data_IF_459823676208
#
_entry.id   IF_459823676208
#
_cell.length_a   1.000
_cell.length_b   1.000
_cell.length_c   1.000
_cell.angle_alpha   90.00
_cell.angle_beta   90.00
_cell.angle_gamma   90.00
#
_symmetry.space_group_name_H-M   'P 1'
#
loop_
_entity.id
_entity.type
_entity.pdbx_description
1 polymer ?
#
# COMPACT_ATOMS: atom_id res chain seq x y z
N UNK A 1 21.21 9.78 -9.62
CA UNK A 1 19.70 9.12 -10.92
C UNK A 1 18.56 8.83 -10.04
N UNK A 2 17.68 9.15 -10.87
CA UNK A 2 16.02 8.75 -10.40
C UNK A 2 15.81 7.41 -10.79
N UNK A 3 15.61 6.65 -9.62
CA UNK A 3 14.72 5.25 -9.51
C UNK A 3 13.50 5.04 -9.40
N UNK A 4 13.16 4.03 -10.08
CA UNK A 4 11.89 3.36 -9.46
C UNK A 4 11.21 3.02 -7.79
N UNK A 5 10.95 3.49 -7.77
CA UNK A 5 10.54 3.60 -5.88
C UNK A 5 9.08 2.57 -5.79
N UNK A 6 8.61 1.89 -5.17
CA UNK A 6 7.07 0.85 -5.49
C UNK A 6 6.94 1.78 -4.16
N UNK A 7 5.85 1.64 -3.53
CA UNK A 7 5.13 2.42 -2.22
C UNK A 7 3.77 1.45 -2.10
N UNK A 8 3.84 0.36 -1.68
CA UNK A 8 2.67 -0.55 -1.14
C UNK A 8 1.98 0.56 0.29
N UNK A 9 0.38 0.38 0.31
CA UNK A 9 -0.15 0.83 1.06
C UNK A 9 -1.24 -0.37 1.20
N UNK A 10 -1.38 -0.79 2.52
CA UNK A 10 -3.10 -1.08 2.91
C UNK A 10 -3.21 -0.99 4.03
N UNK A 11 -4.56 -2.02 4.52
CA UNK A 11 -5.32 -1.83 5.85
C UNK A 11 -5.45 -0.13 6.20
N UNK A 12 -5.87 0.78 5.42
CA UNK A 12 -6.40 2.10 5.87
C UNK A 12 -7.89 1.99 6.05
N UNK A 13 -8.62 1.61 6.23
CA UNK A 13 -10.07 1.28 5.64
C UNK A 13 -10.53 0.54 6.89
N UNK A 14 -11.55 0.73 7.47
CA UNK A 14 -12.47 0.14 8.24
C UNK A 14 -13.70 -0.63 7.29
N UNK A 15 -14.68 -0.72 8.40
CA UNK A 15 -16.11 -1.02 8.16
C UNK A 15 -17.15 -0.37 7.87
N UNK A 16 -16.26 0.88 8.66
CA UNK A 16 -17.51 2.16 8.79
C UNK A 16 -16.92 3.51 7.79
N UNK A 17 -16.05 3.46 7.25
CA UNK A 17 -16.05 4.47 6.30
C UNK A 17 -14.08 4.12 5.83
N UNK A 18 -13.93 4.95 4.80
CA UNK A 18 -12.58 5.20 3.96
C UNK A 18 -12.82 3.73 3.06
N UNK A 19 -11.43 3.67 2.31
CA UNK A 19 -11.30 2.94 1.29
C UNK A 19 -9.45 2.65 1.05
N UNK A 20 -8.94 1.71 0.86
CA UNK A 20 -7.81 1.51 0.47
C UNK A 20 -7.35 2.48 -0.59
N UNK A 21 -7.98 2.25 -1.48
CA UNK A 21 -7.80 2.94 -2.95
C UNK A 21 -7.49 4.24 -2.32
N UNK A 22 -9.02 4.75 -1.92
CA UNK A 22 -8.98 6.52 -2.04
C UNK A 22 -7.31 7.13 -1.37
N UNK A 23 -7.31 6.12 -0.03
CA UNK A 23 -6.02 6.58 0.79
C UNK A 23 -5.02 7.08 -0.21
N UNK A 24 -4.70 5.72 -0.94
CA UNK A 24 -3.25 5.65 -1.94
C UNK A 24 -3.60 6.45 -3.08
N UNK A 25 -4.59 6.94 -3.66
CA UNK A 25 -4.92 7.72 -4.78
C UNK A 25 -4.79 9.50 -3.99
N UNK A 26 -5.18 9.40 -2.72
CA UNK A 26 -5.19 10.42 -2.48
C UNK A 26 -3.31 10.96 -2.14
N UNK A 27 -2.54 9.47 -1.43
CA UNK A 27 -1.72 9.54 -1.91
C UNK A 27 -0.53 10.15 -2.98
N UNK A 28 -1.14 9.59 -3.66
CA UNK A 28 -0.42 9.72 -4.94
C UNK A 28 -0.42 11.00 -5.69
N UNK A 29 -1.73 12.10 -5.43
CA UNK A 29 -1.76 13.45 -5.62
C UNK A 29 -0.83 13.56 -4.61
N UNK A 30 -0.77 13.34 -3.48
CA UNK A 30 -0.13 14.48 -2.33
C UNK A 30 1.53 14.77 -3.10
N UNK A 31 2.15 13.54 -4.02
CA UNK A 31 3.08 13.36 -4.18
C UNK A 31 3.42 13.90 -5.65
N UNK A 32 3.26 13.92 -6.47
CA UNK A 32 2.43 14.44 -7.05
C UNK A 32 2.26 16.21 -7.66
N UNK A 33 1.74 16.74 -6.52
CA UNK A 33 1.62 18.24 -6.18
C UNK A 33 3.02 18.34 -5.56
N UNK A 34 3.94 17.59 -4.69
CA UNK A 34 5.68 17.50 -4.38
C UNK A 34 6.14 17.33 -5.53
N UNK A 35 6.17 17.05 -6.64
CA UNK A 35 6.98 16.88 -7.71
C UNK A 35 7.97 15.36 -8.33
N UNK A 36 6.28 14.69 -7.59
CA UNK A 36 7.27 12.89 -7.58
C UNK A 36 6.05 12.35 -8.95
N UNK A 37 6.64 12.11 -9.92
CA UNK A 37 5.60 11.55 -10.81
C UNK A 37 5.13 10.12 -10.80
N UNK A 38 4.03 9.40 -10.86
CA UNK A 38 3.61 8.15 -11.22
C UNK A 38 4.66 8.14 -12.21
N UNK A 39 4.97 6.84 -12.52
CA UNK A 39 5.73 6.11 -13.24
C UNK A 39 4.82 4.98 -14.24
N UNK A 40 3.59 4.43 -13.63
CA UNK A 40 2.57 3.39 -13.61
C UNK A 40 1.31 3.86 -13.56
N UNK A 41 0.44 3.69 -13.64
CA UNK A 41 -0.90 3.55 -12.80
C UNK A 41 -0.97 2.73 -11.52
N UNK A 42 -1.55 3.30 -10.89
CA UNK A 42 -1.76 2.14 -8.88
C UNK A 42 -1.99 1.30 -9.55
N UNK A 43 -1.66 0.40 -9.08
CA UNK A 43 -1.87 -1.21 -8.74
C UNK A 43 -2.75 -1.73 -7.66
N UNK A 44 -4.09 -2.33 -7.96
CA UNK A 44 -4.65 -2.81 -7.11
C UNK A 44 -4.92 -4.29 -7.19
N UNK A 45 -3.73 -4.99 -5.84
CA UNK A 45 -3.29 -6.04 -5.67
C UNK A 45 -4.69 -6.92 -4.63
N UNK A 46 -4.83 -7.81 -5.13
CA UNK A 46 -5.44 -8.81 -4.82
C UNK A 46 -4.98 -9.72 -3.79
N UNK A 47 -5.91 -9.94 -2.54
CA UNK A 47 -4.84 -10.95 -1.63
C UNK A 47 -5.44 -12.42 -1.53
N UNK A 48 -5.17 -13.11 -0.34
CA UNK A 48 -6.06 -14.20 -0.35
C UNK A 48 -7.24 -13.88 0.20
N UNK A 49 -8.49 -14.50 -0.30
CA UNK A 49 -9.83 -14.01 -0.18
C UNK A 49 -10.23 -14.86 1.53
N UNK A 50 -9.56 -15.44 1.70
CA UNK A 50 -10.12 -16.57 2.61
C UNK A 50 -9.09 -15.54 3.94
N UNK A 51 -8.72 -15.00 3.63
CA UNK A 51 -8.29 -14.35 5.28
C UNK A 51 -9.27 -13.81 6.31
N UNK A 52 -9.06 -13.90 7.41
CA UNK A 52 -9.93 -13.59 8.68
C UNK A 52 -10.08 -12.44 8.86
N UNK A 53 -8.88 -11.88 8.46
CA UNK A 53 -8.84 -9.92 9.15
C UNK A 53 -9.04 -9.30 8.62
N UNK A 54 -9.80 -9.39 7.06
CA UNK A 54 -10.36 -8.61 6.10
C UNK A 54 -11.48 -7.48 6.33
N UNK A 55 -11.41 -6.70 6.39
CA UNK A 55 -12.81 -5.37 5.98
C UNK A 55 -13.72 -5.95 5.46
N UNK A 56 -13.91 -6.00 3.70
CA UNK A 56 -14.59 -6.44 2.99
C UNK A 56 -13.61 -6.41 1.64
N UNK A 57 -13.39 -7.77 0.63
CA UNK A 57 -12.20 -8.05 -0.11
C UNK A 57 -10.43 -7.81 0.51
N UNK A 58 -9.89 -8.42 0.18
CA UNK A 58 -8.60 -8.27 0.35
C UNK A 58 -7.56 -7.83 -0.37
N UNK A 59 -7.22 -6.64 0.17
CA UNK A 59 -6.59 -5.76 -1.03
C UNK A 59 -5.60 -4.92 -0.59
N UNK A 60 -4.44 -4.66 -1.21
CA UNK A 60 -3.68 -3.98 -1.45
C UNK A 60 -3.19 -3.00 -2.21
N UNK A 61 -2.86 -1.41 -2.09
CA UNK A 61 -1.98 -0.95 -3.39
C UNK A 61 -0.45 -0.62 -3.92
N UNK A 62 -0.39 -0.66 -4.75
CA UNK A 62 0.87 -0.46 -5.08
C UNK A 62 0.82 0.90 -5.61
N UNK A 63 1.43 1.87 -5.42
CA UNK A 63 2.10 3.11 -6.43
C UNK A 63 3.59 2.97 -7.15
N UNK A 64 3.98 2.98 -8.24
CA UNK A 64 4.99 3.55 -8.76
C UNK A 64 5.08 5.06 -9.08
N UNK A 65 6.56 5.45 -8.25
CA UNK A 65 7.22 6.87 -8.74
C UNK A 65 8.43 6.70 -9.24
N UNK A 66 8.91 7.71 -9.97
CA UNK A 66 9.91 8.19 -9.97
C UNK A 66 10.75 9.16 -8.66
N UNK A 67 11.88 8.29 -7.99
CA UNK A 67 12.17 9.29 -7.10
C UNK A 67 13.83 9.22 -7.01
N UNK A 68 14.89 9.98 -6.56
CA UNK A 68 15.84 9.59 -5.81
C UNK A 68 15.94 9.27 -4.78
N UNK A 69 16.76 8.28 -4.20
CA UNK A 69 17.27 7.76 -3.04
C UNK A 69 16.88 8.72 -1.65
N UNK A 70 17.51 9.78 -2.09
CA UNK A 70 17.61 11.27 -0.71
C UNK A 70 16.16 11.83 -0.78
N UNK A 71 15.34 11.47 -1.44
CA UNK A 71 14.23 11.43 -1.16
C UNK A 71 13.20 11.25 -0.24
N UNK A 72 13.77 9.70 0.02
CA UNK A 72 12.98 8.68 0.82
C UNK A 72 12.37 9.30 2.02
N UNK A 73 13.12 10.01 2.27
CA UNK A 73 12.58 10.53 3.65
C UNK A 73 11.21 11.37 3.25
N UNK A 74 11.31 12.22 2.65
CA UNK A 74 10.50 13.31 2.43
C UNK A 74 9.60 12.46 1.34
N UNK A 75 9.17 11.76 0.83
CA UNK A 75 8.19 10.97 0.69
C UNK A 75 7.51 10.26 1.21
N UNK A 76 8.18 9.32 2.53
CA UNK A 76 7.72 8.35 3.80
C UNK A 76 6.61 9.71 4.31
N UNK A 77 7.44 11.01 4.93
CA UNK A 77 6.30 11.72 5.17
C UNK A 77 5.35 12.31 5.01
N UNK A 78 5.83 12.71 3.31
CA UNK A 78 3.93 12.57 2.40
C UNK A 78 3.03 11.77 2.60
N UNK A 79 3.89 10.05 2.48
CA UNK A 79 2.86 9.54 2.52
C UNK A 79 2.16 9.07 3.80
N UNK A 80 3.21 8.92 4.98
CA UNK A 80 2.63 8.73 6.05
C UNK A 80 1.52 10.42 6.38
N UNK A 81 2.01 11.25 6.39
CA UNK A 81 1.12 12.77 6.75
C UNK A 81 -0.78 12.03 6.06
N UNK A 82 -0.78 11.60 4.61
CA UNK A 82 -1.65 11.15 4.13
C UNK A 82 -2.84 10.05 4.25
N UNK A 83 -2.15 9.02 5.00
CA UNK A 83 -2.82 7.95 5.59
C UNK A 83 -3.23 8.15 7.14
N UNK A 84 -2.18 9.23 7.88
CA UNK A 84 -2.88 9.93 9.32
C UNK A 84 -4.29 10.21 9.23
N UNK A 85 -3.93 10.96 7.77
CA UNK A 85 -5.53 11.64 7.03
C UNK A 85 -6.43 11.24 7.37
N UNK A 86 -6.01 10.11 6.54
CA UNK A 86 -7.60 9.79 5.89
C UNK A 86 -7.92 8.05 6.42
N UNK A 87 -7.22 7.58 7.12
CA UNK A 87 -7.34 6.33 7.50
C UNK A 87 -7.74 6.14 8.80
N UNK A 88 -8.85 5.09 8.60
CA UNK A 88 -9.68 5.13 10.10
C UNK A 88 -9.10 4.96 11.30
N UNK A 89 -7.86 5.09 11.66
CA UNK A 89 -7.00 4.76 12.78
C UNK A 89 -7.75 4.77 14.15
N UNK A 90 -9.13 5.18 14.47
CA UNK A 90 -9.53 4.69 15.74
C UNK A 90 -10.82 3.55 15.54
N UNK A 91 -10.64 3.06 14.33
CA UNK A 91 -11.50 1.62 14.17
C UNK A 91 -11.16 0.59 15.13
N UNK A 92 -11.38 -0.70 15.67
CA UNK A 92 -10.60 -1.27 16.01
C UNK A 92 -10.09 -2.11 14.87
N UNK A 93 -9.19 -2.93 14.38
CA UNK A 93 -8.74 -3.65 12.76
C UNK A 93 -8.89 -3.44 11.89
N UNK A 94 -8.28 -1.77 12.11
CA UNK A 94 -7.61 -0.87 10.93
C UNK A 94 -6.22 -0.59 11.15
N UNK A 95 -5.06 -1.44 10.83
CA UNK A 95 -3.67 -1.19 10.99
C UNK A 95 -2.51 -1.37 10.33
N UNK A 96 -2.45 0.40 9.65
CA UNK A 96 -2.18 0.13 8.45
C UNK A 96 -0.83 0.11 8.44
N UNK A 97 -0.40 -0.31 6.97
CA UNK A 97 1.13 -0.55 6.70
C UNK A 97 1.87 0.17 5.25
N UNK A 98 2.54 1.05 5.63
CA UNK A 98 3.33 1.15 4.25
C UNK A 98 4.83 0.65 4.17
N UNK A 99 5.14 0.14 2.74
CA UNK A 99 6.17 -0.32 2.35
C UNK A 99 6.87 0.58 0.94
N UNK A 100 8.29 0.80 1.22
CA UNK A 100 9.06 1.63 0.52
C UNK A 100 10.09 0.96 -0.13
N UNK A 101 9.86 0.17 -1.39
CA UNK A 101 11.08 -0.35 -1.96
C UNK A 101 11.53 -0.09 -3.56
N UNK A 102 12.66 -0.26 -3.73
CA UNK A 102 13.67 0.50 -5.16
C UNK A 102 12.54 -0.74 -5.63
N UNK A 103 13.00 -0.55 -7.20
CA UNK A 103 12.17 -1.82 -8.09
C UNK A 103 13.73 -3.44 -7.92
N UNK A 104 14.83 -2.71 -7.70
CA UNK A 104 15.43 -3.94 -7.40
C UNK A 104 15.11 -4.56 -6.32
N UNK A 105 14.88 -3.75 -5.10
CA UNK A 105 14.54 -4.71 -3.94
C UNK A 105 13.07 -5.01 -3.65
N UNK A 106 12.08 -4.76 -5.16
CA UNK A 106 10.75 -5.51 -5.29
C UNK A 106 11.11 -6.73 -5.31
N UNK A 107 11.62 -6.88 -6.09
CA UNK A 107 11.77 -8.32 -6.94
C UNK A 107 12.21 -9.62 -5.85
N UNK A 108 12.80 -9.29 -4.58
CA UNK A 108 13.21 -9.70 -3.81
C UNK A 108 11.69 -10.50 -2.76
N UNK A 109 10.19 -9.35 -2.77
CA UNK A 109 9.14 -9.73 -2.20
C UNK A 109 8.07 -10.18 -3.29
N UNK A 110 8.74 -10.44 -4.48
CA UNK A 110 8.19 -11.40 -5.13
C UNK A 110 7.32 -12.76 -4.34
N UNK A 111 7.92 -13.56 -3.88
CA UNK A 111 7.73 -14.66 -2.91
C UNK A 111 6.21 -14.32 -2.11
N UNK A 112 6.70 -13.40 -1.27
CA UNK A 112 5.64 -12.58 -0.60
C UNK A 112 4.11 -12.12 -1.04
N UNK A 113 4.50 -11.98 -2.35
CA UNK A 113 2.94 -11.58 -2.84
C UNK A 113 2.36 -13.22 -2.92
N UNK A 114 2.94 -14.24 -3.64
CA UNK A 114 2.05 -15.45 -3.96
C UNK A 114 2.01 -16.26 -2.40
N UNK A 115 3.19 -16.04 -1.55
CA UNK A 115 2.98 -16.88 -0.11
C UNK A 115 1.31 -15.47 0.39
N UNK A 116 0.91 -14.60 0.14
CA UNK A 116 0.08 -13.75 0.79
C UNK A 116 -1.06 -14.05 0.12
N UNK A 117 -1.60 -14.77 -1.24
CA UNK A 117 -2.65 -14.97 -2.03
C UNK A 117 -3.05 -16.23 -1.41
N UNK A 118 -2.09 -17.41 -0.42
CA UNK A 118 -2.47 -18.46 -0.56
C UNK A 118 -2.59 -18.79 0.77
N UNK A 119 -1.40 -18.04 1.52
CA UNK A 119 -1.10 -18.79 3.27
C UNK A 119 -1.56 -17.36 4.23
N UNK A 120 -1.53 -17.21 5.44
CA UNK A 120 -2.04 -16.49 6.34
C UNK A 120 -0.53 -15.95 6.86
N UNK A 121 0.17 -14.83 6.53
CA UNK A 121 1.61 -14.78 7.16
C UNK A 121 1.47 -14.18 8.26
N UNK A 122 2.47 -14.06 9.47
CA UNK A 122 3.10 -13.41 9.96
C UNK A 122 3.94 -11.79 10.17
N UNK A 123 3.06 -11.26 10.25
CA UNK A 123 4.00 -9.41 10.07
C UNK A 123 5.22 -9.15 10.71
N UNK A 124 5.70 -10.09 11.95
CA UNK A 124 6.83 -10.28 12.27
C UNK A 124 7.63 -10.68 11.28
N UNK A 125 7.65 -11.71 10.67
CA UNK A 125 7.97 -12.51 9.44
C UNK A 125 8.35 -11.45 8.22
N UNK A 126 7.12 -10.85 7.59
CA UNK A 126 7.68 -9.74 6.88
C UNK A 126 8.22 -8.39 6.95
N UNK A 127 8.71 -8.36 8.58
CA UNK A 127 9.10 -7.16 8.83
C UNK A 127 10.56 -7.30 9.38
N UNK A 128 11.11 -8.60 9.31
CA UNK A 128 12.24 -9.13 9.50
C UNK A 128 12.52 -9.66 8.10
N UNK A 129 12.17 -9.86 7.03
CA UNK A 129 12.33 -10.12 5.76
C UNK A 129 12.71 -8.85 5.02
N UNK A 130 11.79 -7.12 5.56
CA UNK A 130 11.87 -6.21 4.82
C UNK A 130 13.60 -5.63 5.55
N UNK A 131 13.83 -5.59 6.93
CA UNK A 131 15.39 -5.49 7.69
C UNK A 131 16.07 -5.77 6.69
N UNK A 132 15.87 -7.43 6.69
CA UNK A 132 17.26 -8.01 6.10
C UNK A 132 17.69 -7.70 4.40
N UNK A 133 16.75 -6.74 3.80
CA UNK A 133 16.62 -6.40 2.44
C UNK A 133 16.75 -4.88 2.41
N UNK A 134 16.92 -4.43 3.53
CA UNK A 134 16.92 -2.73 3.83
C UNK A 134 15.72 -1.56 3.14
N UNK A 135 14.85 -2.69 2.99
CA UNK A 135 13.71 -2.18 2.67
C UNK A 135 13.10 -1.10 3.91
N UNK A 136 12.29 0.09 3.73
CA UNK A 136 12.31 0.95 4.56
C UNK A 136 10.39 0.79 4.67
N UNK A 137 9.69 0.53 5.80
CA UNK A 137 8.69 0.56 6.34
C UNK A 137 7.94 1.48 7.14
N UNK A 138 6.88 1.21 7.25
CA UNK A 138 5.90 2.12 8.59
C UNK A 138 5.19 1.33 8.82
N UNK A 139 5.06 0.97 10.15
CA UNK A 139 3.64 0.06 10.51
C UNK A 139 3.28 1.12 11.38
N UNK A 140 1.34 1.03 12.03
CA UNK A 140 0.84 1.70 12.50
C UNK A 140 -0.02 0.97 13.33
N UNK A 141 -0.47 1.28 14.45
CA UNK A 141 -0.48 0.31 15.42
C UNK A 141 -0.22 -1.14 15.53
N UNK A 142 -1.54 -2.50 15.13
CA UNK A 142 -0.79 -3.75 15.12
C UNK A 142 0.02 -4.15 13.85
N UNK A 143 0.12 -3.48 13.08
CA UNK A 143 0.71 -3.39 11.84
C UNK A 143 0.72 -4.24 10.58
N UNK A 144 -0.54 -5.10 10.77
CA UNK A 144 -0.94 -6.28 10.00
C UNK A 144 -1.20 -5.88 8.67
N UNK A 145 -1.19 -4.51 8.19
CA UNK A 145 -1.04 -4.27 6.97
C UNK A 145 0.22 -4.10 6.13
N UNK A 146 1.35 -4.36 7.07
CA UNK A 146 2.62 -4.80 6.75
C UNK A 146 2.83 -6.00 5.48
N UNK A 147 1.94 -6.40 6.07
CA UNK A 147 1.72 -8.03 4.94
C UNK A 147 1.25 -7.16 3.55
N UNK A 148 -0.15 -7.12 3.59
CA UNK A 148 -0.42 -6.47 1.91
C UNK A 148 0.66 -5.39 1.36
N UNK A 149 0.93 -4.41 2.02
CA UNK A 149 1.80 -3.68 1.57
C UNK A 149 3.00 -4.07 1.30
N UNK A 150 3.72 -4.96 1.63
CA UNK A 150 4.89 -5.86 0.94
C UNK A 150 4.87 -6.66 0.09
N UNK A 151 3.27 -7.42 0.16
CA UNK A 151 3.13 -8.17 -1.18
C UNK A 151 3.02 -7.17 -2.18
N UNK A 152 1.63 -6.11 -2.31
CA UNK A 152 1.53 -4.93 -3.30
C UNK A 152 2.93 -4.61 -4.02
N UNK A 153 4.06 -4.21 -3.27
CA UNK A 153 5.41 -3.98 -3.96
C UNK A 153 5.60 -4.98 -4.67
N UNK A 154 5.65 -6.61 -3.93
CA UNK A 154 6.22 -7.79 -4.60
C UNK A 154 4.92 -8.01 -5.44
N UNK A 155 4.13 -7.90 -5.78
CA UNK A 155 3.59 -8.26 -7.14
C UNK A 155 3.99 -7.97 -8.55
N UNK A 156 3.93 -8.65 -9.66
CA UNK A 156 3.72 -8.46 -11.08
C UNK A 156 2.85 -8.45 -11.80
N UNK A 157 2.14 -7.35 -12.12
CA UNK A 157 1.05 -7.49 -12.99
C UNK A 157 1.19 -7.42 -14.24
N UNK A 158 2.60 -7.77 -14.99
CA UNK A 158 2.79 -8.22 -16.24
C UNK A 158 2.38 -9.50 -16.37
N UNK A 159 2.05 -10.77 -15.01
CA UNK A 159 1.89 -11.78 -15.49
C UNK A 159 0.27 -11.88 -16.20
N UNK A 160 -0.06 -11.41 -15.06
CA UNK A 160 -2.14 -11.60 -15.65
C UNK A 160 -2.41 -9.95 -14.64
N UNK A 161 -3.14 -9.25 -15.37
CA UNK A 161 -3.45 -7.61 -14.99
C UNK A 161 -4.94 -7.92 -15.37
N UNK A 162 -5.62 -7.04 -15.38
CA UNK A 162 -7.36 -6.49 -15.30
C UNK A 162 -6.92 -5.10 -15.15
N UNK A 163 -8.11 -3.97 -16.15
CA UNK A 163 -8.18 -2.59 -14.91
C UNK A 163 -9.33 -2.11 -14.83
N UNK A 164 -9.43 -1.72 -13.65
CA UNK A 164 -10.79 -1.08 -12.72
C UNK A 164 -10.33 0.31 -13.05
N UNK A 165 -11.42 0.75 -13.24
CA UNK A 165 -11.80 2.25 -13.23
C UNK A 165 -12.56 2.69 -12.09
N UNK A 166 -12.04 3.11 -10.96
CA UNK A 166 -12.52 3.89 -9.63
C UNK A 166 -13.14 5.13 -9.59
N UNK A 167 -14.81 4.97 -9.54
CA UNK A 167 -14.91 6.79 -9.44
C UNK A 167 -15.51 6.95 -7.98
N UNK A 168 -15.08 8.18 -7.12
CA UNK A 168 -14.66 8.19 -5.97
C UNK A 168 -16.29 9.35 -5.50
N UNK A 169 -17.06 8.93 -4.81
CA UNK A 169 -17.83 10.18 -4.21
C UNK A 169 -17.20 11.49 -3.64
N UNK A 170 -18.07 12.85 -3.78
CA UNK A 170 -17.66 13.78 -3.74
C UNK A 170 -17.36 13.61 -1.69
N UNK A 171 -17.17 14.30 -0.59
CA UNK A 171 -17.41 14.00 0.36
C UNK A 171 -18.75 14.26 0.81
N UNK A 172 -19.63 15.23 0.20
CA UNK A 172 -20.56 15.79 0.91
C UNK A 172 -21.60 14.82 0.73
N UNK A 173 -21.44 13.70 -0.42
CA UNK A 173 -22.38 12.65 -0.57
C UNK A 173 -21.96 11.14 0.04
N UNK A 174 -21.33 11.18 1.26
CA UNK A 174 -20.76 9.99 1.66
C UNK A 174 -21.96 9.66 2.91
N UNK A 175 -22.04 8.29 2.37
CA UNK A 175 -23.41 7.64 3.22
C UNK A 175 -24.55 8.15 3.02
N UNK A 176 -24.75 8.63 1.71
CA UNK A 176 -26.02 9.27 1.21
C UNK A 176 -26.35 8.90 0.11
N UNK A 177 -27.47 8.10 0.02
CA UNK A 177 -28.02 7.27 -1.47
C UNK A 177 -27.97 8.28 -2.41
#
# INVERSE_FOLDING_TARGET
MTRLLRIGIDDTDSKRTMCTTYVAAQALRELEKNGYRGADLPWLIRLNPNCPYKTRGNAAVCLTIQAKPEDLGRIEEIVVSVVKKWADLESEGTDPGIVYAWAEQAEHLRETYWRALWEILDPKEIRSRCDSLGIRYVQMKEGRGIVGAAAAVGADPESLKTFEAIAYRVPEMWGRE
#
